data_IF_796876093548
#
_entry.id   IF_796876093548
#
_cell.length_a   1.000
_cell.length_b   1.000
_cell.length_c   1.000
_cell.angle_alpha   90.00
_cell.angle_beta   90.00
_cell.angle_gamma   90.00
#
_symmetry.space_group_name_H-M   'P 1'
#
loop_
_entity.id
_entity.type
_entity.pdbx_description
1 polymer ?
#
# COMPACT_ATOMS: atom_id res chain seq x y z
N UNK A 1 -2.59 26.46 9.54
CA UNK A 1 -2.33 25.57 8.40
C UNK A 1 -1.56 24.81 7.93
N UNK A 2 -1.40 23.83 7.78
CA UNK A 2 -0.49 22.61 7.13
C UNK A 2 -0.35 22.06 5.85
N UNK A 3 -0.22 23.26 4.75
CA UNK A 3 -0.05 23.44 3.67
C UNK A 3 0.62 22.34 3.03
N UNK A 4 0.15 20.77 3.46
CA UNK A 4 0.35 19.29 2.95
C UNK A 4 0.93 19.75 1.52
N UNK A 5 2.24 19.44 0.69
CA UNK A 5 2.49 19.46 -0.50
C UNK A 5 1.95 18.65 -1.09
N UNK A 6 1.17 18.54 -2.06
CA UNK A 6 0.45 17.43 -2.81
C UNK A 6 1.37 16.44 -3.52
N UNK A 7 1.93 16.71 -3.44
CA UNK A 7 3.43 15.78 -3.75
C UNK A 7 4.37 14.91 -3.30
N UNK A 8 4.04 15.63 -1.37
CA UNK A 8 4.47 14.77 -0.37
C UNK A 8 3.93 13.26 -0.15
N UNK A 9 4.25 12.51 -0.75
CA UNK A 9 3.50 10.91 -0.71
C UNK A 9 4.22 10.52 1.26
N UNK A 10 4.89 10.96 1.66
CA UNK A 10 5.18 10.75 3.19
C UNK A 10 3.62 11.59 4.14
N UNK A 11 3.53 12.92 3.46
CA UNK A 11 2.44 13.27 4.27
C UNK A 11 0.99 12.53 4.43
N UNK A 12 0.61 12.08 3.00
CA UNK A 12 -0.37 11.04 2.60
C UNK A 12 -0.51 9.97 3.72
N UNK A 13 0.68 9.27 3.49
CA UNK A 13 0.71 8.08 4.57
C UNK A 13 0.89 8.64 5.88
N UNK A 14 0.98 9.37 6.35
CA UNK A 14 0.62 9.72 7.78
C UNK A 14 -0.59 10.10 8.45
N UNK A 15 -1.46 10.73 7.32
CA UNK A 15 -3.01 10.64 7.51
C UNK A 15 -3.20 9.58 7.06
N UNK A 16 -3.09 8.79 6.11
CA UNK A 16 -4.10 7.37 6.02
C UNK A 16 -3.41 6.33 7.32
N UNK A 17 -2.52 6.59 7.87
CA UNK A 17 -2.20 5.64 9.05
C UNK A 17 -2.95 6.43 10.08
N UNK A 18 -2.90 7.57 10.68
CA UNK A 18 -4.02 7.98 11.19
C UNK A 18 -5.64 7.91 10.84
N UNK A 19 -5.67 8.01 10.13
CA UNK A 19 -7.33 7.42 9.74
C UNK A 19 -7.95 6.06 10.16
N UNK A 20 -6.41 5.31 9.96
CA UNK A 20 -6.82 3.55 10.18
C UNK A 20 -6.63 3.12 11.51
N UNK A 21 -5.26 4.02 11.95
CA UNK A 21 -5.12 3.28 13.34
C UNK A 21 -6.42 4.04 14.42
N UNK A 22 -6.30 5.33 14.50
CA UNK A 22 -6.95 6.29 15.89
C UNK A 22 -8.52 6.11 15.23
N UNK A 23 -9.32 6.15 13.97
CA UNK A 23 -10.22 6.71 13.49
C UNK A 23 -11.63 5.80 13.21
N UNK A 24 -10.64 4.39 13.26
CA UNK A 24 -11.15 3.18 12.71
C UNK A 24 -12.30 3.24 11.62
N UNK A 25 -11.97 4.32 10.58
CA UNK A 25 -12.63 4.47 9.58
C UNK A 25 -12.10 4.47 8.21
N UNK A 26 -11.68 2.90 7.90
CA UNK A 26 -11.03 2.13 6.75
C UNK A 26 -11.46 3.06 5.14
N UNK A 27 -13.05 2.85 5.50
CA UNK A 27 -13.85 4.06 3.75
C UNK A 27 -12.86 5.48 3.85
N UNK A 28 -13.07 6.44 4.97
CA UNK A 28 -12.12 7.97 4.73
C UNK A 28 -10.89 7.30 4.23
N UNK A 29 -9.87 6.31 5.20
CA UNK A 29 -8.86 6.04 4.22
C UNK A 29 -8.82 5.87 2.96
N UNK A 30 -9.60 4.89 2.65
CA UNK A 30 -9.51 4.38 0.81
C UNK A 30 -9.63 5.92 0.02
N UNK A 31 -10.83 6.76 0.58
CA UNK A 31 -10.85 7.92 0.02
C UNK A 31 -9.40 8.59 -0.18
N UNK A 32 -8.79 8.78 0.97
CA UNK A 32 -7.55 9.69 1.07
C UNK A 32 -6.45 8.63 0.18
N UNK A 33 -6.45 7.82 0.12
CA UNK A 33 -5.63 6.25 -0.79
C UNK A 33 -5.52 7.28 -2.14
N UNK A 34 -7.11 7.52 -2.84
CA UNK A 34 -7.33 7.22 -3.86
C UNK A 34 -6.99 8.94 -4.75
N UNK A 35 -7.04 10.02 -3.64
CA UNK A 35 -6.84 11.37 -3.82
C UNK A 35 -5.59 11.71 -3.76
N UNK A 36 -4.58 10.84 -2.92
CA UNK A 36 -3.24 10.94 -2.98
C UNK A 36 -2.54 10.05 -4.07
N UNK A 37 -3.07 8.82 -4.70
CA UNK A 37 -2.73 8.26 -5.39
C UNK A 37 -3.07 9.24 -7.00
N UNK A 38 -4.19 10.31 -7.36
CA UNK A 38 -4.41 10.91 -8.14
C UNK A 38 -3.63 12.47 -8.34
N UNK A 39 -2.93 12.52 -6.77
CA UNK A 39 -1.90 13.38 -7.34
C UNK A 39 -0.23 12.83 -7.44
N UNK A 40 -0.07 11.55 -6.75
CA UNK A 40 1.14 10.89 -6.81
C UNK A 40 1.26 9.54 -7.18
N UNK A 41 0.86 9.41 -9.04
CA UNK A 41 0.34 8.26 -9.63
C UNK A 41 1.60 7.49 -9.16
N UNK A 42 1.39 6.26 -9.06
CA UNK A 42 2.81 4.86 -9.09
C UNK A 42 3.65 5.51 -7.83
N UNK A 43 3.50 6.07 -6.41
CA UNK A 43 4.04 6.43 -5.66
C UNK A 43 4.09 4.70 -4.94
N UNK A 44 5.34 4.29 -4.60
CA UNK A 44 5.41 2.76 -4.12
C UNK A 44 5.02 3.00 -2.95
N UNK A 45 5.22 4.21 -1.69
CA UNK A 45 5.03 4.06 -0.19
C UNK A 45 3.14 4.29 -0.22
N UNK A 46 2.59 4.85 -1.53
CA UNK A 46 0.99 4.70 -1.22
C UNK A 46 0.54 3.37 -1.53
N UNK A 47 1.22 3.31 -2.40
CA UNK A 47 0.23 1.56 -2.78
C UNK A 47 0.52 0.82 -2.29
N UNK A 48 2.05 0.26 -1.55
CA UNK A 48 1.88 -0.47 -0.08
C UNK A 48 1.09 -0.33 1.26
N UNK A 49 0.82 1.01 1.83
CA UNK A 49 -0.19 1.69 2.24
C UNK A 49 -1.29 1.14 2.35
N UNK A 50 -1.77 1.61 0.92
CA UNK A 50 -2.69 1.34 0.73
C UNK A 50 -3.53 -0.22 0.70
N UNK A 51 -2.63 -1.22 0.03
CA UNK A 51 -2.61 -2.86 -0.01
C UNK A 51 -2.92 -3.09 1.68
N UNK A 52 -2.01 -2.62 2.65
CA UNK A 52 -1.97 -2.99 3.76
C UNK A 52 -3.61 -2.54 4.31
N UNK A 53 -3.66 -1.55 4.07
CA UNK A 53 -5.29 -1.60 4.67
C UNK A 53 -6.60 -2.15 3.75
N UNK A 54 -6.51 -2.85 2.37
CA UNK A 54 -7.37 -3.44 1.81
C UNK A 54 -7.46 -4.74 2.47
N UNK A 55 -5.62 -4.88 2.78
CA UNK A 55 -5.16 -6.24 3.51
C UNK A 55 -6.39 -6.45 4.74
N UNK A 56 -6.10 -5.78 6.18
CA UNK A 56 -6.46 -5.51 6.99
C UNK A 56 -8.41 -5.90 6.83
N UNK A 57 -9.04 -4.83 6.07
CA UNK A 57 -9.99 -5.22 5.97
C UNK A 57 -10.80 -5.97 4.81
N UNK A 58 -10.24 -7.18 4.62
CA UNK A 58 -10.02 -8.81 4.29
C UNK A 58 -10.18 -8.76 3.07
N UNK A 59 -10.20 -8.01 2.27
CA UNK A 59 -10.33 -7.09 0.78
C UNK A 59 -8.53 -7.97 -0.24
N UNK A 60 -8.51 -9.00 0.33
CA UNK A 60 -6.91 -9.71 -0.15
C UNK A 60 -6.17 -9.69 -1.63
N UNK A 61 -7.45 -9.91 -2.50
CA UNK A 61 -7.72 -9.74 -3.99
C UNK A 61 -6.83 -7.99 -4.27
N UNK A 62 -7.76 -7.07 -4.04
CA UNK A 62 -6.87 -5.70 -3.97
C UNK A 62 -5.85 -5.36 -3.41
N UNK A 63 -5.75 -5.81 -2.03
CA UNK A 63 -4.09 -5.90 -1.64
C UNK A 63 -3.03 -6.53 -2.68
N UNK A 64 -3.47 -7.65 -3.29
CA UNK A 64 -2.32 -8.26 -4.00
C UNK A 64 -2.02 -7.35 -4.90
N UNK A 65 -3.16 -6.97 -5.86
CA UNK A 65 -2.56 -5.85 -7.12
C UNK A 65 -2.07 -4.52 -6.27
N UNK A 66 -2.32 -4.15 -5.75
CA UNK A 66 -1.82 -2.71 -5.28
C UNK A 66 -0.04 -3.19 -4.85
N UNK A 67 0.21 -4.33 -4.41
CA UNK A 67 1.36 -4.44 -4.04
C UNK A 67 2.22 -4.80 -5.00
N UNK A 68 1.40 -5.64 -6.23
CA UNK A 68 2.03 -5.73 -7.73
C UNK A 68 2.26 -4.62 -8.03
N UNK A 69 1.36 -3.31 -7.99
CA UNK A 69 1.82 -2.42 -9.24
C UNK A 69 2.48 -1.47 -8.09
N UNK A 70 2.67 -1.79 -6.64
CA UNK A 70 3.86 -0.74 -6.70
C UNK A 70 5.32 -1.39 -6.97
N UNK A 71 5.68 -2.80 -6.71
CA UNK A 71 6.65 -3.41 -7.20
C UNK A 71 6.76 -3.02 -8.99
N UNK A 72 5.89 -2.82 -9.92
CA UNK A 72 6.36 -2.56 -11.25
C UNK A 72 6.43 -1.03 -10.95
N UNK A 73 6.09 0.17 -10.36
CA UNK A 73 6.51 1.63 -10.48
C UNK A 73 7.67 1.48 -9.49
N UNK A 74 8.17 0.53 -8.48
CA UNK A 74 9.35 0.93 -8.39
C UNK A 74 10.32 -0.58 -7.61
N UNK A 75 10.63 -1.53 -8.34
CA UNK A 75 10.99 -2.56 -8.50
C UNK A 75 12.26 -2.76 -7.28
N UNK A 76 12.68 -1.50 -6.88
CA UNK A 76 13.68 -1.29 -5.65
C UNK A 76 13.21 -1.45 -4.57
N UNK A 77 11.72 -1.02 -4.46
CA UNK A 77 10.90 -0.50 -3.12
C UNK A 77 10.99 -2.18 -2.27
N UNK A 78 12.14 -2.77 -1.59
CA UNK A 78 12.03 -3.81 -1.13
C UNK A 78 10.30 -4.09 -0.10
N UNK A 79 9.80 -3.24 0.78
CA UNK A 79 8.91 -3.03 1.36
C UNK A 79 7.59 -3.37 0.55
N UNK A 80 7.54 -3.00 -0.29
CA UNK A 80 6.55 -3.49 -1.47
C UNK A 80 6.68 -5.19 -1.61
N UNK A 81 7.74 -5.59 -1.86
CA UNK A 81 8.39 -7.02 -2.20
C UNK A 81 7.96 -7.56 -1.08
N UNK A 82 8.19 -7.63 0.00
CA UNK A 82 8.51 -8.08 1.37
C UNK A 82 6.66 -8.32 1.67
N UNK A 83 5.69 -6.85 1.58
CA UNK A 83 4.12 -7.29 1.52
C UNK A 83 3.86 -7.92 0.78
N UNK A 84 4.24 -8.03 -0.71
CA UNK A 84 3.84 -8.75 -1.54
C UNK A 84 3.97 -10.56 -1.71
N UNK A 85 5.38 -10.71 -0.89
CA UNK A 85 5.71 -12.01 -0.59
C UNK A 85 4.96 -12.72 0.70
N UNK A 86 4.65 -11.52 1.87
CA UNK A 86 4.19 -11.94 3.14
C UNK A 86 2.63 -12.24 2.72
N UNK A 87 2.02 -11.67 1.62
CA UNK A 87 0.66 -11.73 1.49
C UNK A 87 0.72 -13.58 0.11
N UNK A 88 1.40 -13.11 -0.32
CA UNK A 88 1.50 -14.19 -1.39
C UNK A 88 1.55 -15.60 -0.32
N UNK A 89 2.91 -16.11 1.26
CA UNK A 89 2.55 -16.44 2.02
C UNK A 89 1.79 -17.16 2.62
N UNK A 90 0.77 -16.36 3.17
CA UNK A 90 -0.58 -16.57 3.57
C UNK A 90 -1.67 -16.85 2.75
N UNK A 91 -1.79 -16.53 1.76
CA UNK A 91 -2.41 -17.34 0.66
C UNK A 91 -2.19 -18.83 0.31
N UNK A 92 -0.96 -19.40 0.75
CA UNK A 92 0.14 -20.28 0.46
C UNK A 92 0.45 -21.24 -1.13
N UNK A 93 0.97 -19.68 -1.55
CA UNK A 93 1.40 -19.48 -2.68
C UNK A 93 3.07 -19.18 -2.28
N UNK A 94 3.48 -20.70 -2.00
CA UNK A 94 4.82 -20.74 -1.73
C UNK A 94 5.85 -19.89 -2.72
N UNK A 95 5.80 -20.15 -4.04
CA UNK A 95 6.36 -19.96 -5.23
C UNK A 95 6.70 -18.59 -5.45
N UNK A 96 5.27 -18.00 -5.43
CA UNK A 96 5.79 -16.45 -5.37
C UNK A 96 5.88 -15.99 -4.36
N UNK A 97 5.67 -15.95 -3.25
CA UNK A 97 6.32 -15.63 -2.22
C UNK A 97 8.05 -15.68 -1.97
N UNK A 98 8.56 -16.84 -2.53
CA UNK A 98 9.84 -17.20 -2.50
C UNK A 98 10.65 -16.45 -3.92
N UNK A 99 10.06 -16.28 -4.72
CA UNK A 99 10.35 -15.25 -6.31
C UNK A 99 10.12 -13.66 -5.46
N UNK A 100 9.45 -13.33 -4.43
CA UNK A 100 9.02 -11.99 -4.32
C UNK A 100 10.23 -11.90 -3.26
N UNK A 101 10.93 -12.75 -2.16
CA UNK A 101 11.80 -12.33 -0.98
C UNK A 101 13.29 -12.73 -2.03
N UNK A 102 13.33 -12.62 -2.88
CA UNK A 102 14.71 -12.90 -3.93
C UNK A 102 14.68 -12.12 -4.82
N UNK A 103 13.87 -10.80 -5.15
CA UNK A 103 14.14 -9.68 -5.37
C UNK A 103 15.04 -8.57 -4.72
#
# INVERSE_FOLDING_TARGET
AMRMDPLDGRAWLALARHKTQVNRKPEEARKVFQEALGHCEGNPYLLQAFGVLEEREGNVPRAAELYKEATRWDPTHVASWVARGRLAHRLQRIDEARACFRR
#
